data_IF_667070911742
#
_entry.id   IF_667070911742
#
_cell.length_a   1.000
_cell.length_b   1.000
_cell.length_c   1.000
_cell.angle_alpha   90.00
_cell.angle_beta   90.00
_cell.angle_gamma   90.00
#
_symmetry.space_group_name_H-M   'P 1'
#
loop_
_entity.id
_entity.type
_entity.pdbx_description
1 polymer ?
#
# COMPACT_ATOMS: atom_id res chain seq x y z
N UNK A 1 -2.45 -8.37 16.32
CA UNK A 1 -3.71 -9.02 16.30
C UNK A 1 -4.16 -9.49 15.40
N UNK A 2 -5.33 -10.03 14.66
CA UNK A 2 -5.26 -10.27 13.45
C UNK A 2 -6.38 -9.00 13.25
N UNK A 3 -6.54 -9.14 11.72
CA UNK A 3 -7.32 -8.25 10.90
C UNK A 3 -7.95 -8.99 10.27
N UNK A 4 -9.24 -8.73 10.35
CA UNK A 4 -10.16 -9.68 9.46
C UNK A 4 -10.06 -8.90 8.09
N UNK A 5 -9.41 -8.95 7.03
CA UNK A 5 -9.61 -8.87 5.76
C UNK A 5 -10.55 -9.78 4.61
N UNK A 6 -10.98 -8.97 3.67
CA UNK A 6 -12.02 -9.64 2.92
C UNK A 6 -11.34 -10.64 2.32
N UNK A 7 -12.29 -11.49 1.43
CA UNK A 7 -11.45 -12.10 0.07
C UNK A 7 -10.94 -11.66 -0.60
N UNK A 8 -9.70 -11.60 -1.32
CA UNK A 8 -9.16 -10.95 -2.01
C UNK A 8 -8.04 -9.99 -1.77
N UNK A 9 -7.92 -9.54 -0.60
CA UNK A 9 -7.05 -8.64 -0.44
C UNK A 9 -5.67 -9.10 0.26
N UNK A 10 -4.82 -8.04 0.05
CA UNK A 10 -3.56 -8.11 -0.26
C UNK A 10 -2.59 -6.78 0.64
N UNK A 11 -2.15 -7.35 1.46
CA UNK A 11 -1.26 -6.32 2.08
C UNK A 11 0.30 -6.17 1.81
N UNK A 12 0.20 -4.78 1.67
CA UNK A 12 1.55 -4.22 1.36
C UNK A 12 2.10 -4.06 2.37
N UNK A 13 3.66 -4.46 2.60
CA UNK A 13 4.57 -4.02 2.94
C UNK A 13 5.77 -3.43 2.81
N UNK A 14 6.76 -2.42 3.32
CA UNK A 14 7.94 -1.41 3.18
C UNK A 14 8.91 -2.53 3.26
N UNK A 15 9.72 -2.42 2.36
CA UNK A 15 10.85 -3.51 2.32
C UNK A 15 11.55 -2.81 2.97
N UNK A 16 11.68 -0.91 3.47
CA UNK A 16 12.68 -0.49 4.41
C UNK A 16 12.13 0.06 4.99
N UNK A 17 13.14 0.73 6.37
CA UNK A 17 12.72 1.22 6.89
C UNK A 17 12.71 2.65 7.16
N UNK A 18 12.18 3.64 7.70
CA UNK A 18 12.09 5.11 7.48
C UNK A 18 11.06 5.85 7.80
N UNK A 19 10.97 6.67 7.08
CA UNK A 19 9.48 7.56 7.43
C UNK A 19 8.60 7.71 6.09
N UNK A 20 7.16 7.54 6.07
CA UNK A 20 6.45 8.05 5.21
C UNK A 20 6.30 9.30 4.84
N UNK A 21 7.01 9.33 3.63
CA UNK A 21 7.49 11.27 3.04
C UNK A 21 5.75 11.43 2.18
N UNK A 22 5.10 10.71 1.61
CA UNK A 22 4.16 10.95 0.89
C UNK A 22 3.36 9.66 0.81
N UNK A 23 1.89 10.30 1.10
CA UNK A 23 1.12 9.07 0.88
C UNK A 23 0.01 9.38 -0.46
N UNK A 24 0.25 8.74 -1.62
CA UNK A 24 -0.48 9.51 -2.81
C UNK A 24 -1.92 8.82 -3.19
N UNK A 25 -2.51 8.02 -2.46
CA UNK A 25 -3.70 7.75 -2.55
C UNK A 25 -4.66 7.77 -1.31
N UNK A 26 -5.67 7.47 -1.51
CA UNK A 26 -6.44 7.67 -0.63
C UNK A 26 -7.34 6.11 -0.74
N UNK A 27 -8.12 6.10 0.69
CA UNK A 27 -8.99 4.77 0.96
C UNK A 27 -10.20 4.94 -0.29
N UNK A 28 -10.80 3.72 -1.16
CA UNK A 28 -11.53 3.75 -1.73
C UNK A 28 -10.75 4.23 -3.54
N UNK A 29 -10.01 4.40 -3.43
CA UNK A 29 -9.19 5.04 -4.64
C UNK A 29 -8.98 3.36 -4.96
N UNK A 30 -9.25 3.56 -6.92
CA UNK A 30 -8.21 2.76 -7.91
C UNK A 30 -7.06 3.11 -8.08
N UNK A 31 -6.61 1.68 -8.67
CA UNK A 31 -5.15 2.22 -9.01
C UNK A 31 -4.69 1.31 -9.68
N UNK A 32 -3.66 1.82 -10.18
CA UNK A 32 -3.37 0.51 -11.71
C UNK A 32 -1.71 -0.23 -11.22
N UNK A 33 -1.27 -0.99 -11.66
CA UNK A 33 -0.51 -1.96 -11.22
C UNK A 33 0.70 -0.63 -11.89
N UNK A 34 2.07 -0.53 -10.69
CA UNK A 34 2.99 0.82 -11.00
C UNK A 34 2.48 1.72 -10.62
N UNK A 35 0.87 2.09 -10.45
CA UNK A 35 1.37 3.51 -9.75
C UNK A 35 1.75 3.20 -8.43
N UNK A 36 2.19 4.47 -8.31
CA UNK A 36 3.23 4.96 -6.98
C UNK A 36 1.89 4.73 -5.62
N UNK A 37 1.80 4.11 -4.88
CA UNK A 37 0.98 4.14 -3.70
C UNK A 37 1.37 5.40 -2.57
N UNK A 38 2.23 5.36 -2.47
CA UNK A 38 3.28 5.75 -0.93
C UNK A 38 4.42 5.78 -1.35
N UNK A 39 5.96 7.11 -1.17
CA UNK A 39 7.07 7.07 -0.97
C UNK A 39 7.33 7.06 0.54
N UNK A 40 8.54 6.11 1.02
CA UNK A 40 8.84 6.01 2.02
C UNK A 40 10.37 6.62 1.90
N UNK A 41 10.89 7.44 2.75
CA UNK A 41 12.31 8.25 2.89
C UNK A 41 12.88 7.42 4.36
N UNK A 42 13.79 7.39 3.39
CA UNK A 42 15.06 6.00 4.26
C UNK A 42 16.68 6.68 3.69
N UNK A 43 17.33 7.02 4.84
CA UNK A 43 18.70 7.34 4.44
C UNK A 43 18.90 7.92 3.35
N UNK A 44 17.72 9.07 3.41
CA UNK A 44 18.16 10.40 2.48
C UNK A 44 17.83 9.79 1.03
N UNK A 45 17.09 8.90 0.89
CA UNK A 45 16.72 7.85 -0.45
C UNK A 45 15.30 7.81 -0.56
N UNK A 46 14.60 7.79 -1.67
CA UNK A 46 13.47 7.81 -1.54
C UNK A 46 12.73 6.72 -2.02
N UNK A 47 12.06 5.71 -1.70
CA UNK A 47 11.74 4.36 -2.44
C UNK A 47 9.86 4.51 -2.14
N UNK A 48 9.85 4.55 -3.92
CA UNK A 48 8.55 4.40 -4.02
C UNK A 48 7.75 3.21 -4.18
N UNK A 49 6.47 2.76 -3.52
CA UNK A 49 6.13 1.57 -2.82
C UNK A 49 4.43 1.50 -3.84
N UNK A 50 4.83 0.51 -5.08
CA UNK A 50 4.09 0.67 -6.56
C UNK A 50 2.71 -0.31 -5.93
N UNK A 51 1.96 -0.09 -7.07
CA UNK A 51 0.77 -0.85 -6.71
C UNK A 51 1.43 -2.42 -7.38
N UNK A 52 1.21 -3.81 -7.02
CA UNK A 52 1.77 -5.01 -7.70
C UNK A 52 1.05 -5.41 -8.78
N UNK A 53 -0.58 -4.82 -8.71
CA UNK A 53 -1.88 -5.31 -9.63
C UNK A 53 -2.60 -3.87 -9.76
N UNK A 54 -3.39 -4.12 -10.39
CA UNK A 54 -4.64 -3.12 -10.37
C UNK A 54 -5.51 -3.59 -9.26
N UNK A 55 -6.22 -2.40 -8.56
CA UNK A 55 -6.75 -2.88 -7.08
C UNK A 55 -6.91 -1.82 -6.63
N UNK A 56 -8.25 -1.79 -5.80
CA UNK A 56 -8.61 -0.72 -4.98
C UNK A 56 -7.74 -0.42 -3.72
N UNK A 57 -7.85 0.78 -3.04
CA UNK A 57 -7.30 0.58 -1.76
C UNK A 57 -8.26 0.48 -0.79
N UNK A 58 -8.03 -0.65 0.37
CA UNK A 58 -9.12 -0.89 1.13
C UNK A 58 -8.64 -0.06 2.26
N UNK A 59 -7.64 -0.01 2.60
CA UNK A 59 -6.95 0.78 3.97
C UNK A 59 -5.90 0.82 3.99
N UNK A 60 -5.63 2.10 4.30
CA UNK A 60 -3.71 3.00 4.91
C UNK A 60 -3.38 2.50 6.25
N UNK A 61 -2.94 1.81 6.12
CA UNK A 61 -2.02 1.60 7.80
C UNK A 61 -1.43 2.71 8.36
N UNK A 62 -0.71 3.47 7.27
CA UNK A 62 -0.08 4.67 7.86
C UNK A 62 -0.45 6.07 7.61
N UNK A 63 0.26 6.81 8.18
CA UNK A 63 0.23 8.15 7.76
C UNK A 63 1.08 8.69 7.10
N UNK A 64 1.02 10.06 6.43
CA UNK A 64 2.33 11.04 5.97
C UNK A 64 2.60 11.13 6.97
N UNK A 65 4.20 11.35 7.35
CA UNK A 65 5.08 11.47 8.38
C UNK A 65 5.38 10.88 9.07
N UNK A 66 4.32 9.14 9.33
CA UNK A 66 4.92 8.43 10.12
C UNK A 66 5.99 7.71 10.24
N UNK A 67 6.51 6.64 11.22
CA UNK A 67 7.84 5.88 11.12
C UNK A 67 7.20 4.64 10.64
N UNK A 68 7.92 4.11 10.13
CA UNK A 68 8.15 2.75 9.48
C UNK A 68 9.32 1.83 9.17
N UNK A 69 8.82 0.53 9.35
CA UNK A 69 9.92 -0.56 9.54
C UNK A 69 10.04 -1.72 8.96
N UNK A 70 10.91 -2.30 8.63
CA UNK A 70 11.50 -2.83 7.08
C UNK A 70 10.13 -3.95 7.86
N UNK A 71 8.94 -4.28 6.69
CA UNK A 71 8.35 -5.54 6.96
C UNK A 71 7.14 -5.15 7.36
N UNK A 72 6.90 -3.92 7.77
CA UNK A 72 5.77 -3.26 8.54
C UNK A 72 4.53 -3.57 7.37
N UNK A 73 3.15 -3.92 7.44
CA UNK A 73 2.32 -3.52 6.89
C UNK A 73 1.97 -1.67 6.91
N UNK A 74 1.44 -1.66 5.66
CA UNK A 74 1.31 0.09 5.42
C UNK A 74 0.44 -0.01 4.89
N UNK A 75 -0.40 -0.62 4.40
CA UNK A 75 -1.38 -0.36 3.18
C UNK A 75 -2.36 -2.30 2.51
N UNK A 76 -3.52 -1.75 2.74
CA UNK A 76 -4.13 -2.52 2.52
C UNK A 76 -4.78 -2.60 1.00
N UNK A 77 -4.99 -3.78 -0.06
CA UNK A 77 -5.36 -3.64 -1.62
C UNK A 77 -6.31 -4.77 -1.86
N UNK A 78 -7.04 -4.30 -2.77
CA UNK A 78 -8.64 -5.69 -2.83
C UNK A 78 -8.01 -5.51 -4.62
N UNK A 79 -7.42 -6.38 -4.87
CA UNK A 79 -7.13 -7.00 -6.07
C UNK A 79 -8.54 -6.67 -7.04
N UNK A 80 -8.54 -6.16 -7.90
CA UNK A 80 -9.76 -6.25 -9.08
C UNK A 80 -9.96 -6.80 -9.94
N UNK A 81 -9.06 -7.88 -10.15
CA UNK A 81 -8.72 -8.75 -11.24
C UNK A 81 -9.84 -9.69 -11.31
N UNK A 82 -10.38 -9.95 -9.85
CA UNK A 82 -11.13 -11.34 -10.30
C UNK A 82 -12.49 -11.23 -10.81
N UNK A 83 -12.95 -10.04 -11.00
CA UNK A 83 -14.41 -10.50 -11.23
C UNK A 83 -14.22 -10.90 -12.18
N UNK A 84 -13.95 -10.75 -13.23
CA UNK A 84 -14.94 -10.82 -14.53
C UNK A 84 -15.65 -11.55 -13.87
N UNK A 85 -16.29 -11.35 -14.31
CA UNK A 85 -17.02 -12.31 -14.17
C UNK A 85 -17.31 -12.94 -15.70
N UNK A 86 -17.73 -12.93 -16.41
CA UNK A 86 -17.70 -13.30 -17.26
C UNK A 86 -18.83 -13.71 -17.66
#
# INVERSE_FOLDING_TARGET
DEVDLPDGARLLTTSVPGNVWRVSVSEGQSVKAGEVLMVIESMKMEFNLLAPTDATVHKLMCAQGAAVEAGQNVLVLIDESSDEPV
#
